data_IF_760258681414
#
_entry.id   IF_760258681414
#
_cell.length_a   1.000
_cell.length_b   1.000
_cell.length_c   1.000
_cell.angle_alpha   90.00
_cell.angle_beta   90.00
_cell.angle_gamma   90.00
#
_symmetry.space_group_name_H-M   'P 1'
#
loop_
_entity.id
_entity.type
_entity.pdbx_description
1 polymer ?
#
# COMPACT_ATOMS: atom_id res chain seq x y z
N UNK A 1 19.92 10.10 -7.23
CA UNK A 1 18.60 10.03 -6.40
C UNK A 1 19.04 9.18 -5.22
N UNK A 2 20.57 9.26 -4.40
CA UNK A 2 20.96 8.31 -3.16
C UNK A 2 20.70 8.93 -2.10
N UNK A 3 20.50 8.71 -1.39
CA UNK A 3 20.33 9.10 0.48
C UNK A 3 18.99 9.81 0.16
N UNK A 4 18.12 9.35 -0.42
CA UNK A 4 16.63 10.32 -1.15
C UNK A 4 15.51 9.40 -0.85
N UNK A 5 14.19 9.98 0.00
CA UNK A 5 12.88 9.13 -0.43
C UNK A 5 12.52 9.00 -1.91
N UNK A 6 12.81 9.68 -2.61
CA UNK A 6 12.55 9.54 -4.13
C UNK A 6 13.17 8.67 -4.80
N UNK A 7 14.19 7.68 -4.22
CA UNK A 7 14.58 6.25 -4.47
C UNK A 7 13.62 5.19 -4.07
N UNK A 8 13.36 5.53 -3.27
CA UNK A 8 12.09 4.72 -2.71
C UNK A 8 11.08 4.99 -3.41
N UNK A 9 10.37 6.19 -3.61
CA UNK A 9 8.59 6.08 -4.19
C UNK A 9 8.70 6.13 -5.82
N UNK A 10 9.73 6.67 -6.42
CA UNK A 10 9.86 6.58 -7.58
C UNK A 10 9.53 5.21 -9.06
N UNK A 11 10.84 4.45 -7.85
CA UNK A 11 10.86 2.69 -9.02
C UNK A 11 9.54 2.39 -8.30
N UNK A 12 9.03 2.12 -7.72
CA UNK A 12 7.72 1.52 -6.55
C UNK A 12 6.43 1.99 -7.11
N UNK A 13 6.73 3.87 -7.90
CA UNK A 13 5.00 4.65 -7.98
C UNK A 13 4.51 3.47 -9.37
N UNK A 14 4.92 2.63 -10.36
CA UNK A 14 4.26 2.22 -11.28
C UNK A 14 4.37 0.78 -10.81
N UNK A 15 3.08 0.23 -10.41
CA UNK A 15 3.41 -1.43 -10.59
C UNK A 15 2.31 -1.77 -11.36
N UNK A 16 3.08 -2.64 -12.39
CA UNK A 16 2.15 -3.35 -13.46
C UNK A 16 0.88 -4.33 -13.16
N UNK A 17 1.16 -5.38 -12.13
CA UNK A 17 -0.25 -5.84 -11.07
C UNK A 17 -1.40 -4.76 -10.86
N UNK A 18 -1.11 -3.13 -10.29
CA UNK A 18 -2.01 -2.54 -9.62
C UNK A 18 -2.52 -1.74 -10.95
N UNK A 19 -1.61 -1.58 -11.90
CA UNK A 19 -1.91 -0.86 -13.12
C UNK A 19 -2.90 -1.72 -14.12
N UNK A 20 -3.11 -3.14 -13.93
CA UNK A 20 -3.86 -4.39 -15.00
C UNK A 20 -5.04 -3.88 -13.85
N UNK A 21 -5.04 -4.38 -12.49
CA UNK A 21 -6.04 -4.19 -12.17
C UNK A 21 -6.96 -2.90 -11.78
N UNK A 22 -6.40 -2.07 -11.99
CA UNK A 22 -6.93 -0.28 -12.04
C UNK A 22 -7.87 -0.12 -13.66
N UNK A 23 -6.67 -0.84 -14.70
CA UNK A 23 -7.30 -0.98 -16.40
C UNK A 23 -9.03 -2.24 -16.02
N UNK A 24 -8.92 -3.16 -15.51
CA UNK A 24 -9.54 -3.76 -15.47
C UNK A 24 -10.99 -3.44 -15.22
N UNK A 25 -11.14 -2.95 -13.65
CA UNK A 25 -12.25 -1.59 -13.08
C UNK A 25 -12.75 -0.49 -13.58
N UNK A 26 -11.93 -0.09 -14.86
CA UNK A 26 -12.34 1.17 -15.49
C UNK A 26 -13.30 0.14 -16.85
N UNK A 27 -12.83 -1.17 -17.79
CA UNK A 27 -13.29 -1.44 -18.75
C UNK A 27 -14.58 -2.21 -18.09
N UNK A 28 -14.78 -2.60 -16.76
CA UNK A 28 -15.94 -3.04 -16.27
C UNK A 28 -17.08 -1.56 -16.54
N UNK A 29 -16.72 -0.44 -16.33
CA UNK A 29 -17.66 0.32 -16.51
C UNK A 29 -18.35 0.57 -17.75
N UNK A 30 -20.02 0.36 -18.03
CA UNK A 30 -20.63 0.26 -19.30
C UNK A 30 -20.03 1.78 -20.00
N UNK A 31 -20.21 1.62 -21.47
CA UNK A 31 -19.20 2.56 -22.53
C UNK A 31 -20.75 3.76 -22.70
N UNK A 32 -21.48 3.01 -22.07
CA UNK A 32 -23.29 4.07 -22.65
C UNK A 32 -22.76 5.26 -20.94
N UNK A 33 -22.24 4.94 -19.98
CA UNK A 33 -22.19 5.91 -19.28
C UNK A 33 -20.84 6.93 -19.45
N UNK A 34 -20.09 6.91 -20.29
CA UNK A 34 -19.16 7.50 -20.47
C UNK A 34 -19.55 8.41 -22.59
N UNK A 35 -20.07 7.54 -22.98
CA UNK A 35 -21.24 8.34 -24.23
C UNK A 35 -21.87 9.72 -23.48
N UNK A 36 -22.67 8.53 -22.69
CA UNK A 36 -23.67 9.99 -22.63
C UNK A 36 -23.20 11.59 -21.37
N UNK A 37 -21.92 10.89 -20.94
CA UNK A 37 -21.61 12.32 -20.17
C UNK A 37 -20.50 13.05 -21.47
N UNK A 38 -19.67 12.60 -22.60
CA UNK A 38 -19.40 13.16 -23.97
C UNK A 38 -20.60 14.06 -24.25
N UNK A 39 -21.30 13.38 -24.70
CA UNK A 39 -22.52 13.95 -24.94
C UNK A 39 -23.17 14.98 -24.52
N UNK A 40 -23.06 15.37 -22.99
CA UNK A 40 -23.25 16.29 -22.21
C UNK A 40 -22.26 17.17 -22.29
N UNK A 41 -21.07 17.16 -23.38
CA UNK A 41 -20.30 18.22 -23.15
C UNK A 41 -18.94 17.87 -22.25
N UNK A 42 -18.71 16.98 -21.30
CA UNK A 42 -17.64 16.64 -20.45
C UNK A 42 -16.42 16.18 -21.29
N UNK A 43 -15.08 16.63 -20.59
CA UNK A 43 -14.18 16.70 -21.25
C UNK A 43 -13.35 15.00 -20.73
N UNK A 44 -12.81 14.33 -20.98
CA UNK A 44 -11.76 13.08 -20.67
C UNK A 44 -11.94 13.15 -19.50
N UNK A 45 -11.13 14.24 -18.90
CA UNK A 45 -10.67 14.67 -17.51
C UNK A 45 -11.68 14.69 -16.38
N UNK A 46 -12.88 15.12 -17.01
CA UNK A 46 -14.19 15.33 -16.50
C UNK A 46 -15.30 13.63 -16.17
N UNK A 47 -14.86 13.36 -16.82
CA UNK A 47 -15.25 12.11 -16.99
C UNK A 47 -14.26 10.64 -16.48
N UNK A 48 -13.04 10.71 -16.14
CA UNK A 48 -12.38 10.36 -15.35
C UNK A 48 -12.89 10.86 -13.98
N UNK A 49 -12.37 11.84 -13.31
CA UNK A 49 -12.90 12.42 -11.69
C UNK A 49 -13.97 12.16 -11.40
N UNK A 50 -14.99 12.51 -12.49
CA UNK A 50 -16.42 12.58 -12.38
C UNK A 50 -17.46 11.09 -12.07
N UNK A 51 -16.71 10.57 -13.00
CA UNK A 51 -17.74 9.19 -13.03
C UNK A 51 -16.99 8.04 -12.69
N UNK A 52 -16.07 7.93 -13.54
CA UNK A 52 -14.87 6.57 -13.96
C UNK A 52 -13.83 5.98 -12.44
N UNK A 53 -13.63 7.21 -11.38
CA UNK A 53 -12.94 7.16 -10.28
C UNK A 53 -14.00 6.77 -9.16
N UNK A 54 -14.85 7.74 -8.94
CA UNK A 54 -16.22 7.74 -7.88
C UNK A 54 -16.55 6.15 -8.26
N UNK A 55 -17.02 5.61 -9.53
CA UNK A 55 -17.61 4.03 -9.90
C UNK A 55 -16.65 3.17 -9.63
N UNK A 56 -15.35 3.41 -9.16
CA UNK A 56 -14.25 2.11 -8.92
C UNK A 56 -13.35 2.43 -7.68
N UNK A 57 -14.36 3.09 -7.12
CA UNK A 57 -13.45 4.07 -5.47
C UNK A 57 -13.30 2.12 -4.76
N UNK A 58 -14.13 1.06 -4.73
CA UNK A 58 -13.79 -0.11 -4.27
C UNK A 58 -11.91 -0.51 -4.62
N UNK A 59 -12.00 -0.37 -6.44
CA UNK A 59 -10.33 -0.78 -6.39
C UNK A 59 -9.62 -0.07 -6.13
N UNK A 60 -9.86 1.22 -6.05
CA UNK A 60 -8.83 2.27 -5.43
C UNK A 60 -8.35 2.35 -4.22
N UNK A 61 -9.34 1.71 -3.26
CA UNK A 61 -9.05 1.63 -1.92
C UNK A 61 -8.09 0.12 -2.15
N UNK A 62 -8.00 -0.92 -2.71
CA UNK A 62 -7.47 -1.86 -2.93
C UNK A 62 -6.14 -1.81 -2.94
N UNK A 63 -6.00 -0.85 -4.21
CA UNK A 63 -4.79 -0.07 -4.73
C UNK A 63 -3.67 0.69 -3.56
N UNK A 64 -4.57 1.35 -2.89
CA UNK A 64 -3.81 2.11 -2.08
C UNK A 64 -3.99 1.35 -0.60
N UNK A 65 -4.31 -0.15 -0.58
CA UNK A 65 -3.79 -1.20 0.29
C UNK A 65 -2.48 -1.47 0.13
N UNK A 66 -2.23 -1.78 -1.41
CA UNK A 66 -1.44 -2.38 -1.89
C UNK A 66 0.13 -1.94 -1.85
N UNK A 67 -0.03 -0.59 -2.02
CA UNK A 67 1.03 0.46 -2.38
C UNK A 67 1.27 0.79 -1.07
N UNK A 68 -0.21 1.43 0.06
CA UNK A 68 0.34 1.50 1.62
C UNK A 68 1.01 0.36 2.11
N UNK A 69 1.13 -1.14 2.13
CA UNK A 69 1.61 -2.43 2.40
C UNK A 69 3.40 -2.24 2.12
N UNK A 70 3.10 -2.42 0.53
CA UNK A 70 3.99 -2.64 -0.06
C UNK A 70 5.34 -1.51 0.50
N UNK A 71 5.24 -0.10 0.40
CA UNK A 71 5.70 0.85 0.94
C UNK A 71 6.60 0.64 2.67
N UNK A 72 5.29 0.21 3.48
CA UNK A 72 5.27 0.37 4.83
C UNK A 72 6.44 -0.90 5.05
N UNK A 73 6.68 -2.13 4.10
CA UNK A 73 7.95 -3.49 4.33
C UNK A 73 8.63 -3.23 3.13
N UNK A 74 9.34 -2.40 2.82
CA UNK A 74 10.19 -1.70 2.34
C UNK A 74 11.61 -1.31 2.57
N UNK A 75 11.60 -2.21 3.78
CA UNK A 75 13.13 -2.24 4.67
C UNK A 75 14.31 -2.64 3.35
N UNK A 76 14.01 -3.85 2.61
CA UNK A 76 15.02 -3.91 2.00
C UNK A 76 15.40 -2.87 0.96
N UNK A 77 14.59 -1.93 0.34
CA UNK A 77 15.15 -0.97 -0.83
C UNK A 77 15.59 0.45 -0.07
N UNK A 78 15.10 0.29 1.22
CA UNK A 78 15.80 0.90 2.16
C UNK A 78 17.10 0.63 2.39
N UNK A 79 17.49 -0.23 2.67
CA UNK A 79 19.16 -0.79 3.41
C UNK A 79 19.85 -0.24 1.92
N UNK A 80 19.39 -0.70 0.67
CA UNK A 80 20.12 -0.28 -0.32
C UNK A 80 20.47 1.08 -0.71
N UNK A 81 19.33 1.90 -0.79
CA UNK A 81 19.66 3.30 -1.29
C UNK A 81 19.33 4.45 -0.21
N UNK A 82 19.25 4.09 1.26
CA UNK A 82 19.38 5.23 1.81
C UNK A 82 21.17 4.87 3.02
N UNK A 83 21.80 6.01 3.40
CA UNK A 83 22.74 5.88 3.96
C UNK A 83 22.88 6.67 5.41
N UNK A 84 21.63 7.62 5.54
CA UNK A 84 21.62 8.55 6.96
C UNK A 84 20.78 7.66 7.74
N UNK A 85 20.75 7.26 8.86
CA UNK A 85 19.85 6.77 9.65
C UNK A 85 18.53 7.73 10.08
N UNK A 86 18.89 8.73 10.24
CA UNK A 86 18.37 9.94 10.64
C UNK A 86 16.70 9.45 8.93
N UNK A 87 16.94 9.00 8.08
CA UNK A 87 16.22 8.85 6.83
C UNK A 87 15.18 7.25 6.75
N UNK A 88 15.79 6.47 7.70
CA UNK A 88 15.27 4.44 7.78
C UNK A 88 14.15 5.03 8.15
N UNK A 89 13.24 4.45 7.28
CA UNK A 89 11.88 3.79 7.52
C UNK A 89 11.73 2.89 9.23
N UNK A 90 10.46 3.03 9.91
CA UNK A 90 10.76 1.65 10.53
C UNK A 90 11.04 0.41 10.78
N UNK A 91 10.69 0.11 9.36
CA UNK A 91 10.78 -1.49 9.18
C UNK A 91 12.65 -1.43 9.10
N UNK A 92 13.19 -1.42 8.82
CA UNK A 92 14.92 -1.01 8.15
C UNK A 92 15.36 -1.02 9.65
N UNK A 93 14.83 0.20 10.84
CA UNK A 93 15.43 0.41 11.95
C UNK A 93 15.12 -1.29 12.51
N UNK A 94 13.98 -1.78 12.72
CA UNK A 94 13.36 -3.29 13.30
C UNK A 94 14.01 -3.80 12.70
N UNK A 95 14.31 -4.39 11.53
CA UNK A 95 15.12 -5.12 11.29
C UNK A 95 16.67 -4.93 11.58
N UNK A 96 17.43 -3.89 11.58
CA UNK A 96 18.80 -3.37 12.10
C UNK A 96 18.90 -3.89 13.42
N UNK A 97 17.57 -4.07 14.31
CA UNK A 97 17.40 -4.22 16.12
C UNK A 97 17.74 -5.76 16.11
N UNK A 98 17.28 -6.36 15.16
CA UNK A 98 16.48 -8.16 14.88
C UNK A 98 18.05 -8.77 14.79
N UNK A 99 18.53 -8.20 13.46
CA UNK A 99 20.20 -8.40 13.43
C UNK A 99 21.06 -8.23 14.01
N UNK A 100 21.17 -6.87 14.84
CA UNK A 100 22.08 -6.81 15.54
C UNK A 100 22.22 -7.38 16.92
N UNK A 101 20.88 -7.51 17.45
CA UNK A 101 20.92 -8.33 18.40
C UNK A 101 21.52 -9.72 19.02
N UNK A 102 21.71 -10.39 17.82
CA UNK A 102 22.26 -12.37 17.82
C UNK A 102 23.45 -12.32 17.86
N UNK A 103 24.53 -11.26 17.74
CA UNK A 103 25.92 -11.41 17.28
C UNK A 103 27.15 -10.95 19.04
N UNK A 104 26.57 -12.07 19.53
CA UNK A 104 27.97 -11.96 20.85
C UNK A 104 26.99 -11.56 22.39
N UNK A 105 25.96 -12.46 22.43
CA UNK A 105 25.53 -11.35 24.40
C UNK A 105 25.08 -12.92 25.16
N UNK A 106 25.51 -12.72 26.13
CA UNK A 106 25.47 -13.67 27.69
C UNK A 106 24.01 -14.07 27.43
N UNK A 107 23.77 -15.01 28.02
CA UNK A 107 22.02 -15.38 28.14
C UNK A 107 20.95 -14.93 28.95
N UNK A 108 21.90 -14.37 29.62
CA UNK A 108 20.77 -13.05 30.22
C UNK A 108 20.34 -12.12 29.53
N UNK A 109 21.18 -11.74 28.63
CA UNK A 109 19.90 -10.12 27.68
C UNK A 109 19.76 -11.45 26.16
N UNK A 110 20.13 -12.74 26.29
CA UNK A 110 19.21 -13.14 25.03
C UNK A 110 17.53 -13.30 25.61
N UNK A 111 17.36 -13.04 26.56
CA UNK A 111 16.43 -13.33 27.27
C UNK A 111 15.42 -11.85 26.93
N UNK A 112 15.93 -10.73 27.07
CA UNK A 112 15.58 -9.44 26.65
C UNK A 112 15.38 -9.01 25.18
N UNK A 113 16.27 -9.80 24.54
CA UNK A 113 16.16 -9.60 22.64
C UNK A 113 14.69 -10.72 22.26
N UNK A 114 14.66 -11.46 23.27
CA UNK A 114 13.15 -12.26 22.80
C UNK A 114 12.11 -11.67 22.51
N UNK A 115 12.21 -10.74 24.40
CA UNK A 115 10.76 -10.11 24.58
C UNK A 115 11.03 -8.99 23.79
N UNK A 116 11.91 -8.18 23.44
CA UNK A 116 12.22 -6.44 21.96
C UNK A 116 11.57 -7.27 20.77
N UNK A 117 11.85 -8.74 20.23
CA UNK A 117 11.23 -9.34 19.17
C UNK A 117 9.70 -9.03 18.91
N UNK A 118 8.84 -10.16 20.20
CA UNK A 118 7.53 -9.58 20.18
C UNK A 118 7.48 -8.36 20.25
N UNK A 119 8.02 -7.97 20.62
CA UNK A 119 7.23 -5.58 20.63
C UNK A 119 7.71 -5.41 19.35
N UNK A 120 9.04 -5.79 18.91
CA UNK A 120 9.02 -4.85 17.39
C UNK A 120 7.89 -5.78 16.38
N UNK A 121 7.21 -7.09 15.92
CA UNK A 121 6.66 -7.63 15.32
C UNK A 121 4.82 -7.11 15.86
N UNK A 122 5.00 -6.32 17.32
CA UNK A 122 3.52 -5.69 17.44
C UNK A 122 3.87 -4.43 16.93
N UNK A 123 4.76 -3.74 17.66
CA UNK A 123 4.43 -2.43 16.41
C UNK A 123 4.91 -2.43 15.27
N UNK A 124 5.71 -3.30 14.23
CA UNK A 124 5.59 -3.75 12.55
C UNK A 124 4.09 -3.71 12.37
N UNK A 125 2.93 -4.34 12.98
CA UNK A 125 1.70 -4.81 12.54
C UNK A 125 0.68 -4.53 12.98
N UNK A 126 0.57 -3.47 13.89
CA UNK A 126 -0.06 -2.41 14.57
C UNK A 126 -0.62 -1.46 13.05
N UNK A 127 -0.21 -0.90 12.76
CA UNK A 127 -0.75 0.30 11.61
C UNK A 127 -1.18 -0.70 10.69
N UNK A 128 -0.68 -1.75 10.15
CA UNK A 128 -1.74 -2.52 9.28
C UNK A 128 -2.95 -2.83 9.77
N UNK A 129 -2.80 -3.42 10.79
CA UNK A 129 -4.23 -3.67 11.50
C UNK A 129 -5.19 -2.58 11.70
N UNK A 130 -4.74 -1.41 12.39
CA UNK A 130 -5.46 -0.18 12.30
C UNK A 130 -6.21 0.39 10.91
N UNK A 131 -5.12 0.44 9.72
CA UNK A 131 -5.93 0.79 8.85
C UNK A 131 -6.86 -0.26 8.03
N UNK A 132 -7.03 -1.91 8.20
CA UNK A 132 -7.72 -2.56 7.79
C UNK A 132 -9.33 -2.54 7.78
N UNK A 133 -9.66 -2.26 9.06
CA UNK A 133 -11.42 -1.34 8.94
C UNK A 133 -11.60 -0.15 8.40
N UNK A 134 -10.96 0.73 8.43
CA UNK A 134 -11.60 2.19 7.41
C UNK A 134 -11.59 1.67 5.86
N UNK A 135 -10.38 0.59 4.88
CA UNK A 135 -10.69 -0.10 3.76
C UNK A 135 -11.68 -1.05 4.29
N UNK A 136 -12.05 -1.89 4.65
CA UNK A 136 -13.20 -2.98 4.96
C UNK A 136 -14.57 -3.02 4.59
N UNK A 137 -15.16 -1.50 4.65
CA UNK A 137 -16.20 -0.86 4.13
C UNK A 137 -16.62 -0.47 2.66
N UNK A 138 -15.30 -0.48 2.14
CA UNK A 138 -15.02 -0.38 0.54
C UNK A 138 -15.36 -1.89 0.36
N UNK A 139 -14.50 -2.55 0.45
CA UNK A 139 -14.92 -4.23 0.45
C UNK A 139 -15.97 -4.09 0.18
N UNK A 140 -16.39 -4.36 1.43
CA UNK A 140 -18.24 -5.09 1.35
C UNK A 140 -19.30 -4.33 0.54
N UNK A 141 -18.97 -2.82 0.27
CA UNK A 141 -19.94 -2.91 -1.07
C UNK A 141 -19.72 -2.80 -2.45
N UNK A 142 -18.59 -2.95 -2.48
CA UNK A 142 -18.17 -3.65 -4.38
C UNK A 142 -18.25 -5.09 -4.08
N UNK A 143 -18.34 -6.15 -3.62
CA UNK A 143 -18.78 -7.39 -3.56
C UNK A 143 -20.50 -7.77 -3.51
N UNK A 144 -21.16 -6.32 -3.19
CA UNK A 144 -22.81 -6.81 -2.92
C UNK A 144 -23.24 -6.21 -4.88
N UNK A 145 -22.61 -5.27 -5.35
CA UNK A 145 -22.95 -4.86 -6.65
C UNK A 145 -22.68 -6.32 -7.77
N UNK A 146 -21.57 -6.78 -7.69
CA UNK A 146 -21.19 -7.86 -8.53
C UNK A 146 -22.63 -9.38 -8.21
N UNK A 147 -22.74 -9.28 -6.81
CA UNK A 147 -23.64 -10.75 -7.01
C UNK A 147 -25.18 -10.53 -7.15
N UNK A 148 -25.82 -9.38 -7.54
CA UNK A 148 -26.93 -9.25 -8.16
C UNK A 148 -27.14 -9.47 -9.89
N UNK A 149 -26.37 -10.16 -10.75
CA UNK A 149 -26.17 -10.41 -12.02
C UNK A 149 -26.67 -11.91 -11.81
N UNK A 150 -27.22 -12.45 -11.12
CA UNK A 150 -27.50 -13.99 -11.08
C UNK A 150 -28.50 -14.09 -11.71
#
# INVERSE_FOLDING_TARGET
>A
LLNSYWSLILPGAINTTNLIIMKSAFQAIPDSLIESAQLDGASYLQTLVKIMLPLTKATLAVLVLYYGVGHWNSWFNASIYLRDPDKYPLQLILRNMLDGSIAGMDEEFAKYVELIKYALIVISTVPILVLYPFLQRYFTKGTMIGAVKG
#
